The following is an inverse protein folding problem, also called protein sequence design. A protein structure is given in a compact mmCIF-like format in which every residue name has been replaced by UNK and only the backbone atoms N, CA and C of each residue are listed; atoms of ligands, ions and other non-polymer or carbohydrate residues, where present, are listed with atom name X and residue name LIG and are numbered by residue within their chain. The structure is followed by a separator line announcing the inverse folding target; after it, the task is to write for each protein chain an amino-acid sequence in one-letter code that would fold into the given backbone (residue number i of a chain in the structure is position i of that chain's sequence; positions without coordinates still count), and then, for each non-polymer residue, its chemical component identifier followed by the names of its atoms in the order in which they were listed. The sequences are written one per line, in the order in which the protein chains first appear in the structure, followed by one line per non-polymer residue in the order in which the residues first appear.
data_IF_667698938890
#
_entry.id   IF_667698938890
#
_cell.length_a   1.000
_cell.length_b   1.000
_cell.length_c   1.000
_cell.angle_alpha   90.00
_cell.angle_beta   90.00
_cell.angle_gamma   90.00
#
_symmetry.space_group_name_H-M   'P 1'
#
loop_
_entity.id
_entity.type
_entity.pdbx_description
1 polymer ?
#
# COMPACT_ATOMS: atom_id res chain seq x y z
N UNK A 1 1.37 -9.66 -27.22
CA UNK A 1 2.47 -9.84 -27.17
C UNK A 1 3.66 -9.04 -26.23
N UNK A 2 4.30 -9.86 -25.22
CA UNK A 2 5.52 -9.15 -24.42
C UNK A 2 6.46 -9.19 -25.12
N UNK A 3 7.10 -7.78 -25.52
CA UNK A 3 8.32 -7.71 -26.55
C UNK A 3 9.60 -8.58 -25.65
N UNK A 4 10.09 -9.27 -26.01
CA UNK A 4 11.44 -9.73 -25.60
C UNK A 4 12.76 -8.82 -26.62
N UNK A 5 13.09 -7.92 -26.28
CA UNK A 5 14.39 -7.03 -27.01
C UNK A 5 15.46 -7.88 -26.27
N UNK A 6 16.24 -9.04 -27.25
CA UNK A 6 16.95 -9.69 -27.12
C UNK A 6 18.18 -9.17 -26.44
N UNK A 7 18.46 -9.65 -25.19
CA UNK A 7 19.64 -9.58 -24.06
C UNK A 7 19.47 -9.43 -22.75
N UNK A 8 17.91 -9.30 -22.51
CA UNK A 8 17.49 -8.93 -20.81
C UNK A 8 16.30 -9.62 -20.75
N UNK A 9 16.43 -10.78 -19.68
CA UNK A 9 15.32 -11.28 -19.44
C UNK A 9 14.24 -10.44 -18.42
N UNK A 10 14.33 -9.13 -18.57
CA UNK A 10 13.25 -8.29 -18.07
C UNK A 10 11.93 -8.41 -18.75
N UNK A 11 10.79 -8.43 -18.16
CA UNK A 11 9.56 -8.46 -19.15
C UNK A 11 8.79 -6.57 -18.32
N UNK A 12 8.17 -6.31 -19.26
CA UNK A 12 7.47 -4.98 -18.87
C UNK A 12 5.97 -5.17 -18.27
N UNK A 13 5.48 -4.63 -17.06
CA UNK A 13 4.81 -4.75 -16.12
C UNK A 13 4.52 -3.60 -15.97
N UNK A 14 2.49 -3.43 -16.17
CA UNK A 14 2.02 -1.97 -16.46
C UNK A 14 1.28 -2.01 -14.47
N UNK A 15 2.12 -1.35 -13.84
CA UNK A 15 1.69 -1.05 -12.60
C UNK A 15 0.51 -0.20 -12.48
N UNK A 16 -0.33 -0.50 -11.72
CA UNK A 16 -1.92 0.99 -11.53
C UNK A 16 -1.54 1.34 -10.48
N UNK A 17 -1.70 2.63 -9.81
CA UNK A 17 -0.92 3.18 -8.39
C UNK A 17 -2.50 4.56 -8.49
N UNK A 18 -2.91 4.40 -7.17
CA UNK A 18 -4.22 5.58 -6.90
C UNK A 18 -3.12 6.59 -6.05
N UNK A 19 -3.20 7.85 -6.52
CA UNK A 19 -2.45 8.97 -6.05
C UNK A 19 -3.16 10.36 -5.37
N UNK A 20 -3.40 10.85 -5.09
CA UNK A 20 -3.94 12.27 -4.46
C UNK A 20 -3.46 13.08 -5.06
N UNK A 21 -3.94 14.08 -5.87
CA UNK A 21 -4.08 15.28 -6.40
C UNK A 21 -4.70 16.85 -6.12
N UNK A 22 -4.14 17.80 -5.91
CA UNK A 22 -5.22 19.03 -5.82
C UNK A 22 -5.45 19.79 -6.94
N UNK A 23 -6.64 19.46 -7.04
CA UNK A 23 -7.73 20.20 -8.24
C UNK A 23 -8.55 21.17 -8.00
N UNK A 24 -8.53 22.60 -9.11
CA UNK A 24 -9.47 23.30 -8.96
C UNK A 24 -10.99 23.22 -8.68
N UNK A 25 -11.98 23.30 -7.91
CA UNK A 25 -13.16 22.84 -7.31
C UNK A 25 -13.82 24.05 -7.34
N UNK A 26 -14.10 25.32 -8.69
CA UNK A 26 -15.06 26.34 -8.57
C UNK A 26 -13.90 28.17 -7.64
N UNK A 27 -14.68 28.37 -7.25
CA UNK A 27 -14.18 30.32 -7.36
C UNK A 27 -14.84 30.60 -6.25
N UNK A 28 -14.61 31.31 -4.89
CA UNK A 28 -14.99 32.01 -3.95
C UNK A 28 -14.41 33.70 -3.31
N UNK A 29 -15.59 34.19 -3.55
CA UNK A 29 -15.32 35.65 -3.23
C UNK A 29 -14.88 36.07 -2.42
N UNK A 30 -13.72 36.67 -2.41
CA UNK A 30 -13.12 37.37 -0.91
C UNK A 30 -13.08 38.74 -0.92
N UNK A 31 -13.55 39.40 -0.34
CA UNK A 31 -13.36 40.62 0.34
C UNK A 31 -12.05 40.97 0.30
N UNK A 32 -11.42 42.33 -0.03
CA UNK A 32 -10.18 42.19 0.26
C UNK A 32 -9.98 44.08 0.71
N UNK A 33 -9.43 44.75 1.64
CA UNK A 33 -9.17 45.95 1.69
C UNK A 33 -8.41 46.15 0.73
N UNK A 34 -8.40 47.20 -0.28
CA UNK A 34 -7.41 47.30 -1.41
C UNK A 34 -7.16 49.19 -1.16
N UNK A 35 -5.80 50.20 -1.14
CA UNK A 35 -5.96 51.18 -0.82
C UNK A 35 -6.69 52.23 -2.18
N UNK A 36 -7.36 53.03 -1.87
CA UNK A 36 -7.69 53.39 -3.01
C UNK A 36 -7.07 54.91 -3.43
N UNK A 37 -7.16 55.02 -4.59
CA UNK A 37 -6.62 55.76 -5.67
C UNK A 37 -7.04 56.92 -6.05
N UNK A 38 -6.46 58.46 -5.34
CA UNK A 38 -7.18 59.40 -5.26
C UNK A 38 -6.44 60.54 -6.00
N UNK A 39 -6.71 61.69 -6.48
CA UNK A 39 -5.80 62.70 -7.00
C UNK A 39 -6.26 63.29 -5.74
N UNK A 40 -5.11 63.52 -5.39
CA UNK A 40 -4.91 65.34 -4.46
C UNK A 40 -4.32 66.31 -5.10
N UNK A 41 -5.15 67.23 -5.41
CA UNK A 41 -4.90 68.52 -5.93
C UNK A 41 -4.28 69.31 -5.21
N UNK A 42 -2.85 68.94 -5.20
CA UNK A 42 -2.09 69.90 -3.95
C UNK A 42 -2.40 71.58 -4.49
N UNK A 43 -3.05 72.44 -4.05
CA UNK A 43 -3.15 74.20 -4.19
C UNK A 43 -1.76 74.47 -5.02
N UNK A 44 -1.52 75.06 -6.10
CA UNK A 44 -0.04 75.37 -6.32
C UNK A 44 1.06 73.96 -7.25
N UNK A 45 0.71 72.93 -7.26
CA UNK A 45 1.59 72.29 -7.72
C UNK A 45 0.78 70.99 -8.59
N UNK A 46 1.24 71.78 -9.92
CA UNK A 46 0.51 70.18 -11.34
C UNK A 46 1.02 69.18 -10.89
N UNK A 47 1.88 68.46 -9.82
CA UNK A 47 2.16 67.20 -9.76
C UNK A 47 0.94 66.28 -9.40
N UNK A 48 0.37 65.14 -10.04
CA UNK A 48 -0.54 64.44 -9.72
C UNK A 48 0.34 63.50 -9.02
N UNK A 49 0.48 63.54 -7.34
CA UNK A 49 0.65 62.73 -6.45
C UNK A 49 -0.32 61.14 -6.37
N UNK A 50 0.41 60.43 -6.61
CA UNK A 50 -0.34 59.19 -6.49
C UNK A 50 -0.83 59.00 -4.53
N UNK A 51 -1.83 59.70 -4.20
CA UNK A 51 -1.67 59.39 -2.86
C UNK A 51 -2.52 58.13 -2.50
N UNK A 52 -2.73 57.77 -1.41
CA UNK A 52 -3.59 56.34 -1.32
C UNK A 52 -4.91 57.05 -0.40
N UNK A 53 -5.72 57.76 -0.49
CA UNK A 53 -6.63 58.42 -0.04
C UNK A 53 -7.89 57.05 1.23
N UNK A 54 -7.38 56.75 1.76
CA UNK A 54 -7.97 55.54 2.45
C UNK A 54 -7.99 53.42 2.13
N UNK A 55 -8.93 53.06 2.42
CA UNK A 55 -8.72 51.84 2.00
C UNK A 55 -10.38 51.32 1.75
N UNK A 56 -10.69 50.61 1.00
CA UNK A 56 -12.04 50.63 0.04
C UNK A 56 -11.87 48.72 0.35
N UNK A 57 -13.12 48.43 0.31
CA UNK A 57 -13.52 47.20 -0.01
C UNK A 57 -13.68 46.45 -1.33
N UNK A 58 -12.66 45.77 -1.83
CA UNK A 58 -13.01 44.93 -3.03
C UNK A 58 -13.05 43.51 -2.72
N UNK A 59 -14.09 43.50 -3.46
CA UNK A 59 -14.50 41.67 -4.05
C UNK A 59 -13.28 41.17 -5.01
N UNK A 60 -12.70 40.28 -4.11
CA UNK A 60 -11.42 39.26 -5.06
C UNK A 60 -12.16 38.33 -5.38
N UNK A 61 -11.76 37.36 -6.29
CA UNK A 61 -12.01 36.41 -6.50
C UNK A 61 -11.00 35.35 -6.28
N UNK A 62 -10.87 33.96 -5.62
CA UNK A 62 -10.30 33.09 -5.47
C UNK A 62 -9.97 31.85 -6.08
N UNK A 63 -9.54 30.90 -6.30
CA UNK A 63 -9.67 29.43 -6.82
C UNK A 63 -10.13 28.76 -5.27
N UNK A 64 -10.63 28.40 -5.27
CA UNK A 64 -11.03 26.97 -4.18
C UNK A 64 -10.49 25.46 -5.06
N UNK A 65 -9.47 25.04 -4.18
CA UNK A 65 -8.51 24.01 -4.23
C UNK A 65 -9.12 22.75 -3.03
N UNK A 66 -9.11 21.13 -3.98
CA UNK A 66 -10.28 20.05 -3.16
C UNK A 66 -9.02 18.95 -3.53
N UNK A 67 -8.72 18.19 -2.90
CA UNK A 67 -8.02 16.52 -3.48
C UNK A 67 -8.87 15.80 -4.08
N UNK A 68 -8.58 15.51 -5.17
CA UNK A 68 -8.98 14.67 -6.10
C UNK A 68 -8.08 13.08 -6.18
N UNK A 69 -8.53 11.76 -6.38
CA UNK A 69 -7.69 10.67 -6.49
C UNK A 69 -7.89 10.72 -7.93
N UNK A 70 -6.66 10.61 -8.54
CA UNK A 70 -6.42 9.82 -10.28
C UNK A 70 -5.67 8.15 -10.33
N UNK A 71 -6.15 7.82 -11.01
CA UNK A 71 -5.23 6.72 -11.05
C UNK A 71 -4.26 6.73 -12.11
N UNK A 72 -2.78 6.57 -11.44
CA UNK A 72 -2.05 6.79 -12.54
C UNK A 72 -1.40 5.29 -12.76
N UNK A 73 -0.84 4.83 -14.53
CA UNK A 73 -0.14 3.67 -14.68
C UNK A 73 0.95 3.97 -14.66
N UNK A 74 2.30 2.77 -13.61
CA UNK A 74 3.60 2.83 -14.44
C UNK A 74 4.47 1.78 -14.98
N UNK A 75 5.31 2.17 -15.92
CA UNK A 75 5.81 0.41 -16.26
C UNK A 75 7.30 -0.05 -15.24
N UNK A 76 7.06 -0.72 -14.83
CA UNK A 76 7.77 -1.54 -13.77
C UNK A 76 8.88 -2.88 -14.81
N UNK A 77 9.38 -2.69 -15.08
CA UNK A 77 10.82 -4.14 -15.37
C UNK A 77 10.62 -5.35 -13.98
N UNK A 78 10.28 -6.16 -14.32
CA UNK A 78 10.89 -7.16 -13.63
C UNK A 78 10.82 -8.42 -14.59
N UNK A 79 11.75 -9.82 -13.25
CA UNK A 79 12.22 -10.40 -14.19
C UNK A 79 11.04 -11.57 -14.99
N UNK A 80 11.33 -11.90 -16.14
CA UNK A 80 10.27 -13.10 -17.06
C UNK A 80 9.91 -14.41 -16.03
N UNK A 81 9.05 -14.61 -16.51
CA UNK A 81 8.60 -16.26 -15.33
C UNK A 81 9.68 -17.35 -15.91
N UNK A 82 10.32 -17.66 -15.26
CA UNK A 82 11.35 -18.51 -15.87
C UNK A 82 13.02 -18.28 -14.95
N UNK A 83 12.92 -16.34 -14.76
CA UNK A 83 14.30 -16.18 -14.48
C UNK A 83 14.23 -15.29 -13.39
N UNK A 84 15.31 -15.16 -12.60
CA UNK A 84 14.82 -14.57 -11.01
C UNK A 84 16.71 -14.06 -10.56
N UNK A 85 16.87 -13.29 -9.64
CA UNK A 85 18.52 -12.62 -8.88
C UNK A 85 18.22 -11.31 -9.77
N UNK A 86 19.15 -10.47 -9.31
CA UNK A 86 18.70 -8.72 -9.29
C UNK A 86 19.19 -8.75 -10.33
N UNK A 87 19.65 -9.39 -11.67
CA UNK A 87 19.62 -9.32 -12.83
C UNK A 87 18.72 -9.87 -14.13
N UNK A 88 18.40 -10.56 -13.58
CA UNK A 88 17.38 -11.81 -14.18
C UNK A 88 18.22 -12.77 -14.97
N UNK A 89 19.73 -13.55 -14.39
CA UNK A 89 20.29 -13.84 -15.13
C UNK A 89 20.18 -15.21 -14.58
N UNK A 90 19.49 -15.68 -13.48
CA UNK A 90 19.37 -16.87 -12.68
C UNK A 90 18.45 -18.01 -13.59
N UNK A 91 18.34 -18.66 -14.37
CA UNK A 91 17.07 -19.81 -15.04
C UNK A 91 16.65 -20.53 -13.76
N UNK A 92 15.14 -20.43 -13.72
CA UNK A 92 14.27 -21.00 -12.81
C UNK A 92 13.14 -21.45 -13.41
N UNK A 93 12.91 -22.96 -14.55
CA UNK A 93 11.91 -23.37 -15.39
C UNK A 93 10.71 -23.47 -14.15
N UNK A 94 10.87 -23.07 -13.46
CA UNK A 94 9.35 -24.09 -12.29
C UNK A 94 9.23 -23.42 -11.30
N UNK A 95 9.82 -21.89 -11.09
CA UNK A 95 9.88 -21.41 -9.81
C UNK A 95 8.39 -20.49 -9.56
N UNK A 96 7.66 -20.19 -10.80
CA UNK A 96 6.17 -19.83 -10.97
C UNK A 96 5.47 -20.90 -10.80
N UNK A 97 5.17 -21.99 -11.16
CA UNK A 97 4.55 -23.31 -10.66
C UNK A 97 4.40 -22.96 -9.28
N UNK A 98 5.42 -23.60 -9.03
CA UNK A 98 6.07 -24.05 -7.20
C UNK A 98 5.60 -22.88 -6.58
N UNK A 99 5.63 -21.38 -6.55
CA UNK A 99 4.84 -20.29 -6.40
C UNK A 99 3.30 -20.43 -6.04
N UNK A 100 3.12 -20.50 -7.48
CA UNK A 100 1.89 -20.86 -7.36
C UNK A 100 0.92 -22.10 -6.76
N UNK A 101 1.66 -23.21 -6.21
CA UNK A 101 1.53 -24.41 -5.73
C UNK A 101 1.33 -23.93 -4.01
N UNK A 102 2.73 -23.05 -3.37
CA UNK A 102 2.86 -22.74 -2.60
C UNK A 102 1.65 -21.96 -1.88
N UNK A 103 1.20 -20.98 -2.88
CA UNK A 103 -0.14 -20.14 -2.37
C UNK A 103 -1.16 -20.95 -2.15
N UNK A 104 -1.66 -22.02 -2.58
CA UNK A 104 -2.43 -22.74 -3.15
C UNK A 104 -2.56 -23.76 -2.00
N UNK A 105 -1.77 -23.74 -1.05
CA UNK A 105 -1.04 -24.90 0.09
C UNK A 105 -1.67 -24.06 1.07
N UNK A 106 -1.10 -23.06 0.85
CA UNK A 106 -1.21 -22.07 2.47
C UNK A 106 -2.81 -21.24 2.45
N UNK A 107 -3.38 -21.37 1.59
CA UNK A 107 -5.30 -20.91 1.35
C UNK A 107 -5.36 -22.09 1.74
N UNK A 108 -5.59 -23.32 1.63
CA UNK A 108 -6.03 -24.41 2.21
C UNK A 108 -5.52 -24.58 3.77
N UNK A 109 -4.40 -24.30 4.07
CA UNK A 109 -4.22 -24.59 5.67
C UNK A 109 -4.96 -23.84 6.44
N UNK A 110 -5.01 -22.33 5.83
CA UNK A 110 -6.03 -21.32 6.46
C UNK A 110 -7.33 -21.51 6.39
N UNK A 111 -7.98 -22.11 5.71
CA UNK A 111 -9.04 -23.20 5.68
C UNK A 111 -9.32 -23.97 6.43
N UNK A 112 -8.11 -25.02 6.43
CA UNK A 112 -8.18 -26.11 7.86
C UNK A 112 -8.19 -25.55 9.01
N UNK A 113 -7.24 -24.49 9.14
CA UNK A 113 -7.36 -23.95 10.70
C UNK A 113 -8.36 -23.39 10.87
N UNK A 114 -9.25 -22.58 10.09
CA UNK A 114 -10.66 -21.72 10.19
C UNK A 114 -11.74 -23.05 10.46
N UNK A 115 -11.88 -24.10 9.74
CA UNK A 115 -12.58 -25.33 9.73
C UNK A 115 -12.69 -25.62 11.51
N UNK A 116 -11.00 -26.24 11.86
CA UNK A 116 -10.78 -26.94 12.74
C UNK A 116 -11.28 -25.96 14.31
N UNK A 117 -10.77 -24.36 14.05
CA UNK A 117 -11.51 -23.37 14.87
C UNK A 117 -12.77 -23.22 15.33
N UNK A 118 -13.86 -23.33 13.79
CA UNK A 118 -14.90 -23.55 14.14
C UNK A 118 -15.54 -25.26 14.67
N UNK A 119 -14.92 -26.23 14.78
CA UNK A 119 -15.02 -27.39 15.25
C UNK A 119 -14.83 -27.48 16.81
N UNK A 120 -13.62 -26.87 16.99
CA UNK A 120 -13.40 -26.58 18.40
C UNK A 120 -14.07 -25.46 19.32
N UNK A 121 -15.27 -24.67 18.60
CA UNK A 121 -16.12 -24.07 19.19
C UNK A 121 -17.05 -24.89 20.16
N UNK A 122 -17.18 -24.62 21.55
CA UNK A 122 -18.14 -25.65 22.20
C UNK A 122 -19.77 -25.81 21.53
N UNK A 123 -19.81 -26.78 20.60
CA UNK A 123 -21.48 -26.91 20.55
C UNK A 123 -21.95 -26.27 22.20
N UNK A 124 -22.54 -25.05 22.53
CA UNK A 124 -23.47 -24.46 23.31
C UNK A 124 -24.41 -26.19 23.91
N UNK A 125 -23.59 -26.86 24.95
CA UNK A 125 -24.74 -27.70 25.29
C UNK A 125 -23.90 -28.84 25.78
N UNK A 126 -21.92 -29.11 25.49
CA UNK A 126 -22.01 -30.28 26.30
C UNK A 126 -21.18 -30.19 27.52
N UNK A 127 -21.73 -30.42 28.58
CA UNK A 127 -21.73 -30.09 30.02
C UNK A 127 -20.71 -31.74 30.12
N UNK A 128 -19.63 -32.23 30.18
CA UNK A 128 -18.66 -32.80 30.14
C UNK A 128 -17.36 -32.60 30.71
N UNK A 129 -17.09 -32.59 31.90
CA UNK A 129 -15.43 -32.45 32.38
C UNK A 129 -15.07 -33.18 31.58
N UNK A 130 -13.47 -32.49 31.48
CA UNK A 130 -12.60 -32.65 30.68
C UNK A 130 -11.80 -34.36 31.40
N UNK A 131 -11.77 -35.12 30.75
CA UNK A 131 -10.91 -35.99 31.14
C UNK A 131 -9.43 -36.25 31.23
N UNK A 132 -8.29 -36.25 32.22
CA UNK A 132 -7.50 -36.48 32.11
C UNK A 132 -6.12 -37.22 31.03
N UNK A 133 -5.71 -36.65 30.58
CA UNK A 133 -4.63 -38.01 29.95
C UNK A 133 -3.82 -39.06 31.26
N UNK A 134 -4.46 -39.98 30.60
CA UNK A 134 -3.90 -41.19 31.01
C UNK A 134 -2.10 -41.29 30.89
N UNK A 135 -1.49 -42.01 31.64
CA UNK A 135 -0.12 -42.16 31.69
C UNK A 135 -0.11 -43.12 29.88
N UNK A 136 1.53 -42.32 29.33
CA UNK A 136 2.14 -42.82 28.00
C UNK A 136 2.46 -44.60 28.53
N UNK A 137 1.70 -45.57 27.63
CA UNK A 137 2.15 -47.00 27.64
C UNK A 137 3.46 -47.17 27.03
N UNK A 138 4.45 -47.57 28.02
CA UNK A 138 6.07 -47.74 27.91
C UNK A 138 6.27 -49.21 27.45
N UNK A 139 5.51 -50.16 27.44
CA UNK A 139 5.30 -51.50 27.22
C UNK A 139 6.40 -51.84 25.78
N UNK A 140 7.00 -50.79 24.94
CA UNK A 140 7.00 -51.14 23.86
C UNK A 140 8.67 -50.70 23.56
N UNK A 141 9.21 -50.57 24.66
CA UNK A 141 10.49 -49.96 24.72
C UNK A 141 11.89 -50.92 25.40
N UNK A 142 12.32 -51.29 24.44
CA UNK A 142 13.43 -52.55 24.58
C UNK A 142 14.29 -51.85 25.18
N UNK A 143 14.89 -52.04 26.27
CA UNK A 143 16.12 -51.91 27.48
C UNK A 143 17.49 -50.97 26.56
N UNK A 144 17.96 -49.70 27.43
CA UNK A 144 19.02 -49.22 26.78
C UNK A 144 20.14 -49.83 26.88
N UNK A 145 21.30 -50.16 25.90
CA UNK A 145 22.21 -50.58 25.47
C UNK A 145 22.99 -49.80 26.38
N UNK A 146 24.28 -50.14 27.40
CA UNK A 146 24.91 -49.45 28.38
C UNK A 146 26.23 -50.22 26.93
N UNK A 147 26.73 -48.87 26.59
CA UNK A 147 27.62 -48.99 26.04
C UNK A 147 29.08 -48.82 26.68
N UNK A 148 29.95 -49.99 27.03
CA UNK A 148 31.21 -49.57 28.13
C UNK A 148 32.26 -48.86 27.47
N UNK A 149 32.49 -48.02 27.73
CA UNK A 149 33.87 -46.61 27.64
C UNK A 149 35.19 -48.20 27.56
N UNK A 150 35.52 -48.34 26.75
CA UNK A 150 36.97 -49.06 26.84
C UNK A 150 38.00 -47.65 26.54
N UNK A 151 39.37 -47.36 27.60
CA UNK A 151 40.61 -47.17 27.48
C UNK A 151 41.04 -48.34 27.17
#
# INVERSE_FOLDING_TARGET
MFGTSKGLNFCTTVVTRTISCTVPNGTETVTKMVPRPCNIYSHGSGRRHGAKCGMEARIAERTKYVTAYKTVSDIQYKCCPGFLGANCDMECFNCTTLQQLEQRIRRLEQRLRGRQANAARPINGATGRPLRPGPPDTSHVPYPFVLYENE
#
